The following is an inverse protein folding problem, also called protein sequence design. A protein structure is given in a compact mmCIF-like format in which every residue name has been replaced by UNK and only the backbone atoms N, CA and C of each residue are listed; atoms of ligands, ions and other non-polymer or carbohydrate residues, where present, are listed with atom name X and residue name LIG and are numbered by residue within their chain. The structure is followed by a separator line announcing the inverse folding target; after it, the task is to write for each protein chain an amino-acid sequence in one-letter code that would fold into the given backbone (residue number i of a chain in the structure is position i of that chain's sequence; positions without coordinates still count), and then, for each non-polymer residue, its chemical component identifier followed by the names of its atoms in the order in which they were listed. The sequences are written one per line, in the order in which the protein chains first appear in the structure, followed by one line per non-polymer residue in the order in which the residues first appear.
data_IF_120257270823
#
_entry.id   IF_120257270823
#
_cell.length_a   1.000
_cell.length_b   1.000
_cell.length_c   1.000
_cell.angle_alpha   90.00
_cell.angle_beta   90.00
_cell.angle_gamma   90.00
#
_symmetry.space_group_name_H-M   'P 1'
#
loop_
_entity.id
_entity.type
_entity.pdbx_description
1 polymer ?
#
# COMPACT_ATOMS: atom_id res chain seq x y z
N UNK A 1 8.43 5.77 -9.78
CA UNK A 1 8.03 6.63 -8.51
C UNK A 1 7.94 5.42 -7.40
N UNK A 2 9.63 5.81 -6.55
CA UNK A 2 10.23 4.73 -5.81
C UNK A 2 9.13 4.66 -4.56
N UNK A 3 9.71 3.22 -4.14
CA UNK A 3 8.72 2.57 -2.89
C UNK A 3 9.50 3.49 -2.02
N UNK A 4 9.32 4.07 -0.75
CA UNK A 4 9.62 4.50 0.02
C UNK A 4 8.77 5.15 1.44
N UNK A 5 9.37 5.76 2.02
CA UNK A 5 8.35 6.71 3.12
C UNK A 5 7.63 7.92 2.45
N UNK A 6 7.89 8.15 1.74
CA UNK A 6 7.23 9.15 0.65
C UNK A 6 6.11 8.70 -0.45
N UNK A 7 6.08 7.61 -0.80
CA UNK A 7 5.10 6.84 -1.21
C UNK A 7 3.74 7.13 -1.11
N UNK A 8 2.92 8.15 -1.61
CA UNK A 8 1.55 8.87 -1.15
C UNK A 8 0.41 7.80 -1.85
N UNK A 9 -0.38 7.43 -0.62
CA UNK A 9 -1.94 7.07 -0.79
C UNK A 9 -2.57 7.45 -2.35
N UNK A 10 -2.14 8.36 -2.64
CA UNK A 10 -3.20 8.81 -3.79
C UNK A 10 -2.37 7.87 -5.19
N UNK A 11 -1.30 8.18 -5.54
CA UNK A 11 0.27 7.26 -5.80
C UNK A 11 -0.53 5.89 -6.30
N UNK A 12 -0.55 5.22 -5.50
CA UNK A 12 -1.47 3.78 -4.96
C UNK A 12 -2.60 3.69 -5.45
N UNK A 13 -3.58 4.92 -5.39
CA UNK A 13 -4.72 4.52 -5.60
C UNK A 13 -5.05 5.11 -6.71
N UNK A 14 -4.54 5.78 -7.90
CA UNK A 14 -4.29 6.01 -9.16
C UNK A 14 -4.02 4.69 -10.14
N UNK A 15 -2.82 3.97 -9.05
CA UNK A 15 -2.67 2.61 -10.12
C UNK A 15 -3.22 1.69 -9.68
N UNK A 16 -3.74 1.36 -8.76
CA UNK A 16 -5.26 0.73 -8.00
C UNK A 16 -6.67 0.94 -9.07
N UNK A 17 -6.27 2.01 -9.65
CA UNK A 17 -7.69 2.43 -10.33
C UNK A 17 -8.62 3.02 -9.37
N UNK A 18 -8.81 4.42 -9.42
CA UNK A 18 -9.22 5.65 -8.07
C UNK A 18 -10.92 5.59 -8.20
N UNK A 19 -11.52 5.01 -9.28
CA UNK A 19 -12.54 4.39 -9.51
C UNK A 19 -12.97 2.96 -8.73
N UNK A 20 -12.13 2.11 -8.33
CA UNK A 20 -11.94 0.87 -7.82
C UNK A 20 -11.95 0.39 -6.56
N UNK A 21 -11.08 1.25 -6.38
CA UNK A 21 -10.50 1.40 -4.77
C UNK A 21 -10.48 2.36 -4.07
N UNK A 22 -10.76 2.18 -2.52
CA UNK A 22 -10.99 3.33 -1.29
C UNK A 22 -9.72 3.66 -1.26
N UNK A 23 -9.68 4.64 -0.33
CA UNK A 23 -8.39 5.47 0.45
C UNK A 23 -7.66 4.27 0.75
N UNK A 24 -8.74 3.84 2.14
CA UNK A 24 -8.54 2.50 3.34
C UNK A 24 -7.78 1.47 2.25
N UNK A 25 -8.14 0.79 1.48
CA UNK A 25 -7.27 -0.12 -0.13
C UNK A 25 -6.07 0.56 -0.18
N UNK A 26 -6.02 1.98 -0.53
CA UNK A 26 -4.54 2.37 -0.87
C UNK A 26 -3.66 2.02 0.77
N UNK A 27 -4.00 2.45 1.29
CA UNK A 27 -3.37 2.78 2.66
C UNK A 27 -2.87 1.75 3.06
N UNK A 28 -3.58 0.00 3.01
CA UNK A 28 -3.08 -0.96 2.73
C UNK A 28 -2.33 -1.35 2.15
N UNK A 29 -2.57 -1.42 0.73
CA UNK A 29 -1.62 -1.35 -0.26
C UNK A 29 -0.51 -0.86 -0.44
N UNK A 30 -0.17 0.36 0.01
CA UNK A 30 0.83 1.33 0.50
C UNK A 30 1.69 0.68 1.67
N UNK A 31 1.14 0.18 2.87
CA UNK A 31 2.08 -0.90 3.56
C UNK A 31 2.32 -1.64 2.88
N UNK A 32 1.94 -2.85 2.34
CA UNK A 32 2.23 -4.07 1.83
C UNK A 32 3.57 -3.81 0.96
N UNK A 33 3.38 -2.44 -0.05
CA UNK A 33 4.47 -2.25 -0.91
C UNK A 33 5.58 -1.91 -0.52
N UNK A 34 5.48 -1.16 0.77
CA UNK A 34 6.78 -1.04 1.44
C UNK A 34 7.56 -1.50 2.43
N UNK A 35 6.41 -2.31 2.82
CA UNK A 35 6.76 -4.06 3.09
C UNK A 35 8.12 -4.61 2.24
N UNK A 36 7.35 -4.97 1.44
CA UNK A 36 7.93 -6.07 0.45
C UNK A 36 8.59 -5.69 -0.40
N UNK A 37 8.77 -4.11 -1.21
CA UNK A 37 9.18 -3.63 -1.83
C UNK A 37 9.96 -2.42 -2.37
N UNK A 38 10.34 -2.29 -1.00
CA UNK A 38 11.05 -1.02 -0.58
C UNK A 38 12.10 -0.86 -1.61
N UNK A 39 12.74 0.95 -1.96
CA UNK A 39 13.49 1.10 -2.99
C UNK A 39 13.31 0.61 -4.50
N UNK A 40 12.43 -0.30 -4.64
CA UNK A 40 12.12 -0.54 -6.23
C UNK A 40 11.12 0.93 -6.61
N UNK A 41 10.90 0.76 -7.69
CA UNK A 41 10.31 1.91 -8.54
C UNK A 41 9.01 1.00 -8.93
N UNK A 42 7.68 1.64 -8.22
CA UNK A 42 6.31 1.04 -8.59
C UNK A 42 5.94 0.75 -9.44
N UNK A 43 6.58 1.14 -10.69
CA UNK A 43 6.06 1.52 -12.10
C UNK A 43 6.55 0.09 -12.97
N UNK A 44 8.31 -0.58 -12.25
CA UNK A 44 8.78 -1.29 -12.25
C UNK A 44 8.46 -2.56 -12.27
N UNK A 45 7.01 -2.95 -11.15
CA UNK A 45 7.04 -4.11 -10.48
C UNK A 45 6.23 -4.75 -11.94
N UNK A 46 6.66 -6.14 -11.93
CA UNK A 46 6.24 -7.07 -13.14
C UNK A 46 4.29 -7.27 -12.17
N UNK A 47 3.31 -7.58 -13.28
CA UNK A 47 2.00 -8.28 -12.55
C UNK A 47 2.12 -8.84 -12.20
N UNK A 48 2.61 -9.98 -12.27
CA UNK A 48 2.91 -11.36 -10.99
C UNK A 48 3.39 -10.36 -9.53
N UNK A 49 4.35 -9.74 -9.33
CA UNK A 49 4.37 -8.72 -8.43
C UNK A 49 3.54 -7.84 -8.02
N UNK A 50 2.30 -7.13 -8.80
CA UNK A 50 1.51 -6.47 -8.40
C UNK A 50 0.61 -7.34 -7.55
N UNK A 51 0.40 -8.56 -8.62
CA UNK A 51 -1.43 -9.14 -8.08
C UNK A 51 -0.62 -9.96 -6.81
N UNK A 52 0.23 -10.14 -6.39
CA UNK A 52 0.74 -10.93 -5.09
C UNK A 52 0.38 -9.92 -3.58
N UNK A 53 0.90 -8.22 -3.97
CA UNK A 53 0.85 -7.44 -3.40
C UNK A 53 -0.51 -7.30 -3.01
N UNK A 54 -1.71 -7.00 -4.36
CA UNK A 54 -2.96 -7.29 -4.22
C UNK A 54 -3.98 -8.15 -3.22
N UNK A 55 -3.15 -9.27 -3.51
CA UNK A 55 -3.80 -10.80 -2.48
C UNK A 55 -3.40 -10.53 -1.01
N UNK A 56 -2.20 -9.89 -0.65
CA UNK A 56 -1.55 -9.38 0.59
C UNK A 56 -2.94 -8.71 0.83
N UNK A 57 -2.82 -7.51 0.45
CA UNK A 57 -3.64 -6.18 0.72
C UNK A 57 -5.10 -7.09 1.11
N UNK A 58 -5.46 -7.81 0.12
CA UNK A 58 -7.35 -8.20 0.28
C UNK A 58 -7.26 -9.02 1.47
N UNK A 59 -6.00 -9.97 2.20
CA UNK A 59 -5.69 -10.74 3.07
C UNK A 59 -5.79 -10.10 4.01
N UNK A 60 -5.09 -8.61 4.63
CA UNK A 60 -4.68 -7.75 5.48
C UNK A 60 -6.38 -7.11 5.64
N UNK A 61 -6.82 -6.67 5.18
CA UNK A 61 -7.61 -5.91 4.79
C UNK A 61 -9.01 -6.82 5.58
N UNK A 62 -9.20 -7.89 5.32
CA UNK A 62 -10.21 -9.16 5.88
C UNK A 62 -9.74 -9.40 7.24
N UNK A 63 -8.45 -9.67 8.08
CA UNK A 63 -7.64 -9.67 9.10
C UNK A 63 -7.96 -8.45 9.97
N UNK A 64 -8.73 -7.41 9.46
CA UNK A 64 -8.75 -6.12 10.11
C UNK A 64 -7.71 -5.44 10.38
N UNK A 65 -6.74 -5.31 9.39
CA UNK A 65 -5.19 -4.34 9.47
C UNK A 65 -5.87 -2.56 10.16
N UNK A 66 -5.10 -3.10 11.28
CA UNK A 66 -5.06 -1.22 11.74
C UNK A 66 -3.78 -1.00 11.74
N UNK A 67 -3.76 -0.10 10.87
CA UNK A 67 -2.59 1.19 10.93
C UNK A 67 -1.99 1.49 12.09
N UNK A 68 -1.00 0.77 12.46
CA UNK A 68 -0.69 1.24 13.75
C UNK A 68 0.00 2.70 13.57
N UNK A 69 -0.96 3.58 14.41
CA UNK A 69 -0.66 5.07 14.39
C UNK A 69 0.50 4.94 15.32
N UNK A 70 1.26 5.93 14.67
CA UNK A 70 2.33 6.72 15.41
C UNK A 70 1.48 7.34 16.92
N UNK A 71 1.39 6.41 18.00
CA UNK A 71 0.39 6.66 18.90
C UNK A 71 1.60 7.82 19.39
N UNK A 72 1.17 9.26 19.10
CA UNK A 72 1.60 10.54 19.64
C UNK A 72 0.95 10.69 20.86
N UNK A 73 1.39 10.08 22.10
CA UNK A 73 1.43 9.84 23.14
C UNK A 73 1.66 11.69 23.67
N UNK A 74 1.36 12.47 23.30
CA UNK A 74 1.30 13.91 24.08
C UNK A 74 1.64 13.77 25.28
N UNK A 75 2.84 13.69 25.27
CA UNK A 75 3.09 13.95 27.36
C UNK A 75 3.51 15.58 27.44
#
# INVERSE_FOLDING_TARGET
MTIDEHLTTDAVLERLGRQSASDYEADVMRAVLLEQYAGRDLNTLSETEWLRAFGEMNLRKTTGWIRDEPNDLKR
#
